data_IF_860692668360
#
_entry.id   IF_860692668360
#
_cell.length_a   1.000
_cell.length_b   1.000
_cell.length_c   1.000
_cell.angle_alpha   90.00
_cell.angle_beta   90.00
_cell.angle_gamma   90.00
#
_symmetry.space_group_name_H-M   'P 1'
#
loop_
_entity.id
_entity.type
_entity.pdbx_description
1 polymer ?
#
# COMPACT_ATOMS: atom_id res chain seq x y z
N UNK A 1 -4.65 -12.96 5.24
CA UNK A 1 -5.90 -12.28 4.51
C UNK A 1 -5.70 -12.52 3.31
N UNK A 2 -7.18 -12.89 2.28
CA UNK A 2 -7.04 -13.72 0.97
C UNK A 2 -6.17 -12.86 -0.18
N UNK A 3 -6.13 -11.19 0.14
CA UNK A 3 -5.65 -10.59 -0.97
C UNK A 3 -4.01 -10.75 -0.88
N UNK A 4 -3.07 -11.11 0.00
CA UNK A 4 -1.60 -11.12 -0.08
C UNK A 4 -1.34 -12.64 0.21
N UNK A 5 -2.28 -13.72 0.31
CA UNK A 5 -1.62 -15.15 0.70
C UNK A 5 -1.13 -15.49 -1.12
N UNK A 6 0.53 -15.67 -0.74
CA UNK A 6 1.61 -16.00 -1.35
C UNK A 6 2.01 -14.89 -2.23
N UNK A 7 1.78 -14.38 -1.67
CA UNK A 7 3.03 -12.49 -2.24
C UNK A 7 4.54 -12.56 -1.84
N UNK A 8 5.03 -13.19 -2.75
CA UNK A 8 6.51 -13.32 -2.09
C UNK A 8 7.11 -12.01 -2.03
N UNK A 9 7.81 -11.99 -0.37
CA UNK A 9 8.03 -10.71 0.09
C UNK A 9 7.04 -9.62 0.49
N UNK A 10 6.10 -9.48 0.72
CA UNK A 10 5.02 -9.29 1.96
C UNK A 10 5.64 -9.52 3.50
N UNK A 11 5.81 -8.25 4.11
CA UNK A 11 6.39 -8.77 5.62
C UNK A 11 5.49 -8.80 6.72
N UNK A 12 4.38 -7.65 6.30
CA UNK A 12 2.90 -7.30 7.33
C UNK A 12 2.33 -6.89 6.27
N UNK A 13 0.99 -7.29 6.44
CA UNK A 13 -0.61 -6.89 6.25
C UNK A 13 -1.44 -6.89 7.21
N UNK A 14 -1.35 -5.93 8.13
CA UNK A 14 -2.18 -6.11 9.17
C UNK A 14 -3.77 -5.00 8.67
N UNK A 15 -4.54 -5.44 9.16
CA UNK A 15 -6.22 -4.76 8.75
C UNK A 15 -6.56 -4.21 10.35
N UNK A 16 -7.20 -2.80 10.40
CA UNK A 16 -7.38 -2.23 11.37
C UNK A 16 -9.23 -1.56 10.82
N UNK A 17 -10.18 -1.31 11.89
CA UNK A 17 -11.25 -0.63 11.36
C UNK A 17 -11.52 0.24 13.13
N UNK A 18 -11.80 1.75 12.73
CA UNK A 18 -12.11 2.71 14.07
C UNK A 18 -12.78 1.87 14.69
N UNK A 19 -13.46 2.74 15.78
CA UNK A 19 -14.49 2.36 16.66
C UNK A 19 -15.68 2.24 16.39
N UNK A 20 -15.25 3.85 15.51
CA UNK A 20 -17.26 4.12 14.97
C UNK A 20 -17.46 3.25 13.41
N UNK A 21 -16.55 2.09 13.45
CA UNK A 21 -16.30 1.55 11.63
C UNK A 21 -16.49 2.85 10.47
N UNK A 22 -15.65 3.54 10.69
CA UNK A 22 -16.10 4.61 9.57
C UNK A 22 -14.63 5.19 9.06
N UNK A 23 -13.38 3.88 9.19
CA UNK A 23 -12.12 4.25 8.82
C UNK A 23 -11.77 2.81 8.79
N UNK A 24 -11.52 2.56 7.45
CA UNK A 24 -10.53 1.26 7.51
C UNK A 24 -9.15 1.76 7.30
N UNK A 25 -7.96 0.98 8.17
CA UNK A 25 -6.60 1.29 7.97
C UNK A 25 -5.92 -0.22 7.73
N UNK A 26 -4.84 0.05 6.92
CA UNK A 26 -4.24 -1.06 6.33
C UNK A 26 -2.64 -0.71 6.33
N UNK A 27 -1.67 -2.04 7.30
CA UNK A 27 -0.46 -1.53 7.54
C UNK A 27 0.07 -2.18 6.50
N UNK A 28 0.36 -2.09 5.52
CA UNK A 28 1.77 -3.04 4.45
C UNK A 28 3.07 -2.91 4.19
N UNK A 29 4.32 -4.29 4.82
CA UNK A 29 5.60 -4.15 4.67
C UNK A 29 5.97 -4.94 3.09
N UNK A 30 6.84 -4.26 2.54
CA UNK A 30 7.26 -5.06 1.94
C UNK A 30 8.85 -5.11 1.72
N UNK A 31 9.54 -5.75 1.72
CA UNK A 31 10.90 -6.34 1.22
C UNK A 31 11.38 -5.42 0.05
N UNK A 32 10.95 -5.28 -0.45
CA UNK A 32 11.17 -4.37 -1.95
C UNK A 32 9.97 -3.19 -2.65
N UNK A 33 10.93 -2.72 -3.42
CA UNK A 33 9.76 -1.64 -4.33
C UNK A 33 8.66 -2.95 -5.45
N UNK A 34 9.75 -3.95 -5.92
CA UNK A 34 9.24 -5.04 -6.76
C UNK A 34 8.11 -5.73 -6.13
N UNK A 35 8.16 -5.90 -4.87
CA UNK A 35 6.92 -6.64 -4.13
C UNK A 35 5.92 -5.74 -3.92
N UNK A 36 5.76 -4.52 -3.71
CA UNK A 36 5.14 -3.80 -3.72
C UNK A 36 4.18 -3.53 -5.49
N UNK A 37 4.95 -3.73 -6.20
CA UNK A 37 4.52 -3.71 -7.77
C UNK A 37 3.59 -4.64 -8.18
N UNK A 38 4.13 -6.22 -7.40
CA UNK A 38 3.58 -7.21 -7.86
C UNK A 38 1.94 -7.61 -6.88
N UNK A 39 2.26 -6.71 -5.71
CA UNK A 39 0.93 -6.62 -5.01
C UNK A 39 0.35 -5.64 -5.42
N UNK A 40 0.45 -4.27 -6.57
CA UNK A 40 -0.39 -3.28 -7.24
C UNK A 40 -0.91 -4.46 -8.00
N UNK A 41 -0.33 -4.83 -8.99
CA UNK A 41 -0.75 -5.71 -10.12
C UNK A 41 -1.21 -6.93 -9.80
N UNK A 42 -1.30 -7.52 -8.72
CA UNK A 42 -2.46 -8.24 -8.58
C UNK A 42 -3.63 -7.66 -7.69
N UNK A 43 -3.53 -6.97 -6.85
CA UNK A 43 -4.86 -6.62 -5.80
C UNK A 43 -4.93 -5.17 -6.08
N UNK A 44 -4.56 -4.36 -6.95
CA UNK A 44 -4.88 -3.02 -7.05
C UNK A 44 -6.45 -3.02 -7.57
N UNK A 45 -6.76 -3.76 -8.49
CA UNK A 45 -8.07 -3.69 -9.06
C UNK A 45 -9.44 -3.61 -7.41
N UNK A 46 -9.21 -4.37 -7.07
CA UNK A 46 -9.40 -4.92 -5.58
C UNK A 46 -9.40 -4.07 -4.01
N UNK A 47 -8.34 -3.35 -4.17
CA UNK A 47 -8.25 -2.40 -3.72
C UNK A 47 -9.14 -0.73 -4.53
N UNK A 48 -8.93 -0.37 -5.29
CA UNK A 48 -9.80 0.68 -5.93
C UNK A 48 -11.13 -0.12 -5.89
N UNK A 49 -12.00 -1.00 -5.78
CA UNK A 49 -13.07 -1.02 -5.39
C UNK A 49 -13.59 -1.10 -4.20
N UNK A 50 -12.30 -1.80 -3.05
CA UNK A 50 -12.91 -0.78 -1.51
C UNK A 50 -12.44 0.45 -1.09
N UNK A 51 -11.84 1.07 -1.86
CA UNK A 51 -11.73 2.49 -1.70
C UNK A 51 -13.04 3.22 -2.20
N UNK A 52 -13.38 3.08 -3.00
CA UNK A 52 -14.67 3.50 -4.00
C UNK A 52 -15.96 3.13 -3.06
N UNK A 53 -16.05 1.85 -2.06
CA UNK A 53 -16.61 1.47 -1.00
C UNK A 53 -16.65 2.45 0.19
N UNK A 54 -15.27 2.63 0.37
CA UNK A 54 -15.06 3.52 1.23
C UNK A 54 -15.12 4.82 1.49
N UNK A 55 -15.34 5.61 0.58
CA UNK A 55 -15.27 7.08 0.22
C UNK A 55 -13.90 7.34 -0.45
N UNK A 56 -13.01 7.16 -0.65
CA UNK A 56 -11.60 7.06 -1.21
C UNK A 56 -10.58 6.49 -0.11
N UNK A 57 -8.77 6.97 -0.67
CA UNK A 57 -8.09 5.96 -0.30
C UNK A 57 -6.68 7.26 0.09
N UNK A 58 -6.47 7.20 1.35
CA UNK A 58 -5.42 8.16 2.06
C UNK A 58 -3.99 7.12 1.83
N UNK A 59 -3.13 7.43 0.98
CA UNK A 59 -2.03 6.56 0.81
C UNK A 59 -0.58 7.54 1.73
N UNK A 60 0.35 6.81 2.24
CA UNK A 60 1.67 7.14 2.69
C UNK A 60 2.45 5.96 2.72
N UNK A 61 3.22 6.27 2.20
CA UNK A 61 4.87 5.63 1.58
C UNK A 61 6.05 6.02 2.99
N UNK A 62 6.27 5.03 2.61
CA UNK A 62 7.85 4.88 3.92
C UNK A 62 8.91 4.17 3.54
N UNK A 63 10.23 4.46 2.96
CA UNK A 63 10.90 3.95 2.03
C UNK A 63 11.73 4.66 1.39
N UNK A 64 12.85 3.96 0.92
CA UNK A 64 13.64 4.38 -0.63
C UNK A 64 12.36 3.94 -1.60
N UNK A 65 11.56 4.37 -2.41
CA UNK A 65 10.88 3.85 -3.68
C UNK A 65 11.35 4.05 -4.53
N UNK A 66 11.97 2.96 -5.83
CA UNK A 66 12.27 2.79 -6.98
C UNK A 66 11.66 3.94 -8.02
N UNK A 67 11.98 4.36 -8.81
CA UNK A 67 11.81 4.82 -9.89
C UNK A 67 10.21 4.53 -10.66
N UNK A 68 10.19 3.46 -10.51
CA UNK A 68 9.31 2.14 -11.19
C UNK A 68 7.91 2.54 -10.55
N UNK A 69 7.99 2.03 -8.48
CA UNK A 69 7.11 2.79 -8.07
C UNK A 69 6.08 3.87 -7.62
N UNK A 70 7.22 5.29 -7.99
CA UNK A 70 7.01 6.26 -8.00
C UNK A 70 6.27 6.54 -9.18
N UNK A 71 6.40 5.78 -10.50
CA UNK A 71 5.51 6.02 -11.65
C UNK A 71 4.71 5.43 -11.43
N UNK A 72 4.26 3.92 -10.70
CA UNK A 72 2.90 3.44 -10.33
C UNK A 72 1.83 4.15 -9.81
N UNK A 73 2.69 4.83 -8.47
CA UNK A 73 1.96 5.62 -7.59
C UNK A 73 1.22 6.95 -8.41
N UNK A 74 2.29 7.68 -9.22
CA UNK A 74 1.70 8.87 -9.56
C UNK A 74 0.21 9.37 -9.99
N UNK A 75 -0.50 8.76 -9.71
CA UNK A 75 -2.03 8.99 -9.86
C UNK A 75 -2.87 9.33 -8.76
N UNK A 76 -1.82 8.53 -7.07
CA UNK A 76 -2.56 8.50 -6.36
C UNK A 76 -1.58 10.29 -5.60
N UNK A 77 -0.41 10.25 -6.36
CA UNK A 77 0.43 11.19 -5.91
C UNK A 77 0.41 11.28 -4.10
N UNK A 78 0.85 10.26 -3.39
CA UNK A 78 1.06 10.04 -2.32
C UNK A 78 2.31 10.32 -1.22
N UNK A 79 2.47 11.43 0.04
CA UNK A 79 3.67 11.88 0.58
C UNK A 79 4.60 10.86 0.53
N UNK A 80 5.76 10.71 0.30
CA UNK A 80 6.92 9.45 0.00
C UNK A 80 8.02 10.14 1.38
N UNK A 81 8.13 9.43 2.43
CA UNK A 81 8.86 10.25 3.45
C UNK A 81 10.02 8.70 3.12
N UNK A 82 11.36 9.27 2.79
CA UNK A 82 12.39 8.65 2.83
C UNK A 82 13.23 7.99 4.51
N UNK A 83 13.83 6.99 4.53
CA UNK A 83 14.76 6.70 5.87
C UNK A 83 15.53 7.71 6.22
N UNK A 84 15.18 8.11 7.63
CA UNK A 84 16.44 9.00 8.11
C UNK A 84 17.39 8.82 8.19
N UNK A 85 17.81 7.17 8.51
CA UNK A 85 19.22 6.78 8.32
C UNK A 85 19.67 6.85 6.96
N UNK A 86 18.80 7.18 5.62
CA UNK A 86 19.48 7.06 5.00
C UNK A 86 19.86 8.49 3.98
N UNK A 87 19.34 9.77 4.52
CA UNK A 87 19.66 10.77 4.22
C UNK A 87 20.58 11.04 4.72
#
# INVERSE_FOLDING_TARGET
>A
MVAVRGEAGALQYDWFLSEDQTKCVVLERYGSSEAVLAHLANAGALIGQLAGLGGGLDIEVFGDVSPELRQALAATAPPIYASFLSL
#
